data_IF_588374719329
#
_entry.id   IF_588374719329
#
_cell.length_a   1.000
_cell.length_b   1.000
_cell.length_c   1.000
_cell.angle_alpha   90.00
_cell.angle_beta   90.00
_cell.angle_gamma   90.00
#
_symmetry.space_group_name_H-M   'P 1'
#
loop_
_entity.id
_entity.type
_entity.pdbx_description
1 polymer ?
#
# COMPACT_ATOMS: atom_id res chain seq x y z
N UNK A 1 40.54 77.79 -14.42
CA UNK A 1 42.08 77.21 -13.56
C UNK A 1 42.20 76.28 -12.40
N UNK A 2 42.40 75.12 -13.29
CA UNK A 2 44.01 74.11 -12.70
C UNK A 2 43.67 73.49 -11.35
N UNK A 3 43.33 72.37 -11.52
CA UNK A 3 44.27 71.11 -11.29
C UNK A 3 44.79 70.65 -10.56
N UNK A 4 44.71 69.26 -9.85
CA UNK A 4 45.62 67.87 -9.76
C UNK A 4 44.95 66.55 -9.24
N UNK A 5 44.70 65.70 -10.13
CA UNK A 5 46.03 64.91 -10.59
C UNK A 5 46.01 63.55 -9.80
N UNK A 6 45.43 62.61 -10.03
CA UNK A 6 46.09 61.14 -10.85
C UNK A 6 46.84 60.64 -9.99
N UNK A 7 47.14 59.36 -9.78
CA UNK A 7 48.18 58.14 -8.98
C UNK A 7 47.69 57.73 -7.32
N UNK A 8 47.72 56.61 -7.16
CA UNK A 8 48.02 55.60 -7.83
C UNK A 8 47.31 53.97 -6.53
N UNK A 9 46.93 53.10 -7.07
CA UNK A 9 46.98 51.73 -6.81
C UNK A 9 47.92 51.02 -5.68
N UNK A 10 47.21 49.78 -5.26
CA UNK A 10 47.17 48.82 -4.44
C UNK A 10 46.94 49.24 -3.08
N UNK A 11 45.70 48.02 -2.82
CA UNK A 11 45.78 46.77 -1.88
C UNK A 11 44.87 46.65 -1.58
N UNK A 12 44.08 45.45 -1.87
CA UNK A 12 44.43 43.89 -1.36
C UNK A 12 43.33 43.65 -0.11
N UNK A 13 42.21 43.30 -0.83
CA UNK A 13 41.58 42.06 0.22
C UNK A 13 41.03 42.49 1.61
N UNK A 14 40.00 41.91 1.64
CA UNK A 14 38.93 41.93 2.78
C UNK A 14 37.33 41.83 2.63
N UNK A 15 36.68 40.11 2.66
CA UNK A 15 36.03 39.99 3.30
C UNK A 15 34.50 40.51 2.60
N UNK A 16 33.73 39.69 1.76
CA UNK A 16 32.77 38.35 2.39
C UNK A 16 32.52 38.29 3.95
N UNK A 17 31.09 38.67 3.48
CA UNK A 17 30.09 37.99 5.08
C UNK A 17 28.94 38.61 4.76
N UNK A 18 28.09 37.83 5.16
CA UNK A 18 26.62 38.47 5.60
C UNK A 18 25.54 39.29 4.19
N UNK A 19 24.43 38.28 4.00
CA UNK A 19 23.60 37.90 4.69
C UNK A 19 22.67 36.82 3.49
N UNK A 20 23.30 35.54 3.86
CA UNK A 20 22.06 34.59 3.08
C UNK A 20 21.31 34.34 4.33
N UNK A 21 20.04 34.97 3.81
CA UNK A 21 18.86 34.75 4.83
C UNK A 21 18.36 32.85 5.14
N UNK A 22 19.09 32.27 5.81
CA UNK A 22 18.78 31.20 5.84
C UNK A 22 16.97 31.20 7.05
N UNK A 23 16.46 30.78 5.99
CA UNK A 23 15.26 30.11 5.96
C UNK A 23 15.42 28.69 6.71
N UNK A 24 15.53 28.93 8.29
CA UNK A 24 15.22 27.72 8.44
C UNK A 24 14.05 27.24 8.45
N UNK A 25 13.38 26.19 7.41
CA UNK A 25 12.68 25.25 7.59
C UNK A 25 12.26 24.09 7.95
N UNK A 26 12.24 24.10 9.80
CA UNK A 26 11.59 23.53 10.72
C UNK A 26 11.65 22.08 9.94
N UNK A 27 12.42 21.58 11.27
CA UNK A 27 12.33 19.75 11.35
C UNK A 27 11.33 19.44 12.00
N UNK A 28 10.84 19.13 10.51
CA UNK A 28 9.36 17.83 10.69
C UNK A 28 10.30 16.59 10.96
N UNK A 29 9.65 15.87 12.48
CA UNK A 29 10.15 14.57 12.95
C UNK A 29 9.43 14.09 11.57
N UNK A 30 10.42 12.86 10.71
CA UNK A 30 9.97 12.43 9.98
C UNK A 30 9.77 11.30 10.51
N UNK A 31 8.77 11.03 10.62
CA UNK A 31 8.13 9.07 11.03
C UNK A 31 8.68 8.73 9.84
N UNK A 32 8.86 7.37 9.85
CA UNK A 32 9.72 7.02 8.45
C UNK A 32 8.32 6.35 7.63
N UNK A 33 8.00 7.40 6.82
CA UNK A 33 8.20 7.19 5.41
C UNK A 33 9.02 5.85 5.08
N UNK A 34 8.47 4.45 4.87
CA UNK A 34 9.17 3.23 4.36
C UNK A 34 10.31 3.84 3.26
N UNK A 35 11.63 3.93 3.41
CA UNK A 35 12.24 4.04 1.90
C UNK A 35 11.83 3.45 0.96
N UNK A 36 11.63 3.46 -0.69
CA UNK A 36 11.78 2.90 -1.91
C UNK A 36 12.20 1.60 -1.30
N UNK A 37 13.57 1.29 -0.88
CA UNK A 37 14.31 0.45 -1.10
C UNK A 37 14.17 -0.65 0.51
N UNK A 38 13.53 -0.02 1.25
CA UNK A 38 12.40 -0.96 2.23
C UNK A 38 11.35 -1.54 2.20
N UNK A 39 10.17 -0.63 1.03
CA UNK A 39 9.12 -1.38 0.37
C UNK A 39 9.57 -2.27 -0.02
N UNK A 40 10.08 -2.45 -0.97
CA UNK A 40 10.78 -3.18 -1.82
C UNK A 40 11.66 -4.56 -0.90
N UNK A 41 12.26 -4.47 -0.26
CA UNK A 41 12.46 -5.58 0.60
C UNK A 41 11.08 -6.14 1.51
N UNK A 42 10.56 -5.27 2.16
CA UNK A 42 9.33 -6.24 2.81
C UNK A 42 8.31 -6.92 1.34
N UNK A 43 8.23 -6.30 0.04
CA UNK A 43 7.40 -7.04 -0.56
C UNK A 43 8.19 -8.48 -1.07
N UNK A 44 9.41 -8.07 -1.43
CA UNK A 44 10.29 -9.66 -1.47
C UNK A 44 10.13 -10.51 -0.69
N UNK A 45 10.35 -9.62 0.51
CA UNK A 45 10.36 -10.89 2.23
C UNK A 45 8.98 -11.12 1.89
N UNK A 46 7.29 -10.72 2.08
CA UNK A 46 6.18 -11.36 1.90
C UNK A 46 6.01 -12.41 0.85
N UNK A 47 6.67 -12.22 -0.47
CA UNK A 47 5.91 -13.09 -1.82
C UNK A 47 7.17 -14.41 -0.82
N UNK A 48 7.93 -13.99 -0.76
CA UNK A 48 9.00 -15.44 0.10
C UNK A 48 8.20 -16.28 1.11
N UNK A 49 7.42 -15.63 2.14
CA UNK A 49 6.62 -15.81 3.01
C UNK A 49 5.71 -16.42 2.75
N UNK A 50 4.84 -15.91 1.63
CA UNK A 50 3.71 -16.80 1.10
C UNK A 50 3.84 -17.78 0.66
N UNK A 51 5.20 -18.26 0.26
CA UNK A 51 5.43 -19.70 -0.13
C UNK A 51 5.52 -20.75 0.76
N UNK A 52 5.81 -20.58 1.81
CA UNK A 52 5.75 -21.15 3.35
C UNK A 52 4.52 -21.90 3.45
N UNK A 53 4.39 -23.27 3.50
CA UNK A 53 3.48 -23.62 3.75
C UNK A 53 2.81 -24.05 5.26
N UNK A 54 2.24 -22.87 6.23
CA UNK A 54 2.01 -23.27 7.87
C UNK A 54 0.79 -23.68 8.04
N UNK A 55 0.56 -24.22 9.18
CA UNK A 55 -0.46 -24.51 9.34
C UNK A 55 -1.57 -24.81 9.56
N UNK A 56 -2.27 -23.44 8.45
CA UNK A 56 -3.43 -23.29 8.66
C UNK A 56 -3.80 -23.45 7.20
N UNK A 57 -2.32 -23.61 6.62
CA UNK A 57 -2.31 -24.26 4.86
C UNK A 57 -2.02 -25.58 4.82
N UNK A 58 -2.08 -26.47 5.78
CA UNK A 58 -2.02 -28.18 5.86
C UNK A 58 -0.72 -28.01 6.33
N UNK A 59 0.44 -27.78 6.54
CA UNK A 59 1.91 -27.59 6.80
C UNK A 59 1.87 -28.02 8.39
N UNK A 60 3.10 -27.81 8.68
CA UNK A 60 3.37 -28.39 10.07
C UNK A 60 3.35 -26.30 10.87
N UNK A 61 3.46 -26.54 12.06
CA UNK A 61 3.39 -25.33 12.22
C UNK A 61 4.73 -24.01 12.50
N UNK A 62 4.50 -23.32 11.63
CA UNK A 62 5.46 -22.16 11.52
C UNK A 62 5.22 -20.86 11.95
N UNK A 63 6.50 -20.62 13.35
CA UNK A 63 5.91 -19.86 14.10
C UNK A 63 5.88 -18.00 13.35
N UNK A 64 6.87 -18.17 12.13
CA UNK A 64 6.91 -17.04 11.53
C UNK A 64 5.69 -16.54 10.38
N UNK A 65 5.00 -17.60 10.31
CA UNK A 65 3.96 -17.61 8.90
C UNK A 65 2.45 -17.97 9.49
N UNK A 66 2.59 -18.27 11.52
CA UNK A 66 1.09 -18.64 11.39
C UNK A 66 1.19 -17.96 12.77
N UNK A 67 2.09 -17.38 13.49
CA UNK A 67 2.67 -17.03 14.92
C UNK A 67 2.11 -15.27 15.09
N UNK A 68 0.83 -15.16 15.97
CA UNK A 68 1.10 -13.40 16.03
C UNK A 68 2.10 -12.65 16.18
N UNK A 69 2.33 -11.46 15.67
CA UNK A 69 3.88 -10.95 15.69
C UNK A 69 5.11 -11.92 14.82
N UNK A 70 4.22 -12.63 14.63
CA UNK A 70 5.61 -13.36 13.02
C UNK A 70 5.98 -12.67 12.01
N UNK A 71 6.58 -13.47 11.41
CA UNK A 71 7.79 -12.22 10.53
C UNK A 71 6.51 -12.18 9.36
N UNK A 72 5.44 -13.24 8.80
CA UNK A 72 4.87 -12.76 8.07
C UNK A 72 3.53 -11.38 8.33
N UNK A 73 3.34 -11.76 9.46
CA UNK A 73 2.58 -10.90 10.16
C UNK A 73 2.85 -9.38 10.19
N UNK A 74 4.00 -9.03 10.86
CA UNK A 74 5.04 -7.64 10.67
C UNK A 74 5.44 -7.31 9.48
N UNK A 75 5.48 -8.13 8.33
CA UNK A 75 5.93 -7.50 6.99
C UNK A 75 4.71 -6.96 6.27
N UNK A 76 3.47 -8.02 6.63
CA UNK A 76 2.41 -7.69 5.81
C UNK A 76 1.56 -6.57 6.31
N UNK A 77 1.51 -6.11 8.14
CA UNK A 77 1.53 -4.72 8.57
C UNK A 77 2.70 -3.56 7.57
N UNK A 78 3.22 -3.93 7.51
CA UNK A 78 4.49 -2.73 7.30
C UNK A 78 3.96 -2.38 5.30
N UNK A 79 4.20 -2.99 5.18
CA UNK A 79 3.27 -3.04 3.36
C UNK A 79 1.94 -2.49 3.65
N UNK A 80 1.06 -2.80 4.05
CA UNK A 80 0.15 -2.40 4.73
C UNK A 80 0.11 -0.71 5.01
N UNK A 81 0.77 -0.58 5.84
CA UNK A 81 0.82 0.75 6.29
C UNK A 81 1.25 1.42 5.39
N UNK A 82 1.75 1.37 4.20
CA UNK A 82 2.73 1.87 3.39
C UNK A 82 1.51 2.31 2.41
N UNK A 83 1.52 1.32 1.86
CA UNK A 83 0.36 1.27 0.57
C UNK A 83 -0.99 1.16 0.69
N UNK A 84 -1.76 1.43 2.00
CA UNK A 84 -3.10 1.58 2.34
C UNK A 84 -2.81 3.24 2.73
N UNK A 85 -2.41 3.80 2.29
CA UNK A 85 -2.56 5.39 2.34
C UNK A 85 -3.36 5.53 1.19
N UNK A 86 -4.72 6.41 1.83
CA UNK A 86 -5.73 7.20 0.66
C UNK A 86 -5.14 7.71 -0.26
N UNK A 87 -5.38 7.37 -1.76
CA UNK A 87 -4.54 7.44 -2.72
C UNK A 87 -3.60 6.95 -3.93
N UNK A 88 -3.19 6.14 -2.73
CA UNK A 88 -2.43 4.57 -3.44
C UNK A 88 -2.73 4.15 -4.39
N UNK A 89 -1.83 3.94 -5.82
CA UNK A 89 -2.75 3.26 -6.97
C UNK A 89 -2.63 1.77 -6.32
N UNK A 90 -3.75 1.24 -6.57
CA UNK A 90 -4.30 -0.43 -6.53
C UNK A 90 -3.19 -1.44 -6.78
N UNK A 91 -3.00 -1.09 -8.43
CA UNK A 91 -1.64 -1.16 -8.73
C UNK A 91 -0.53 -1.55 -8.44
N UNK A 92 -0.17 -0.54 -7.70
CA UNK A 92 1.31 -0.58 -6.31
C UNK A 92 1.32 -1.51 -5.37
N UNK A 93 -0.20 -1.76 -4.63
CA UNK A 93 -0.61 -2.96 -3.77
C UNK A 93 -0.54 -4.66 -4.37
N UNK A 94 -0.65 -4.65 -5.95
CA UNK A 94 -0.14 -6.26 -6.71
C UNK A 94 1.20 -6.56 -6.93
N UNK A 95 1.87 -4.86 -7.49
CA UNK A 95 3.03 -4.91 -7.94
C UNK A 95 3.97 -5.37 -6.76
N UNK A 96 3.93 -5.21 -5.35
CA UNK A 96 4.57 -5.23 -4.40
C UNK A 96 4.06 -6.55 -3.52
N UNK A 97 2.86 -7.03 -3.26
CA UNK A 97 2.21 -7.87 -3.00
C UNK A 97 1.70 -8.93 -3.34
N UNK A 98 2.04 -8.98 -4.63
CA UNK A 98 1.53 -9.60 -6.12
C UNK A 98 0.08 -10.02 -6.21
N UNK A 99 -0.61 -11.27 -7.00
CA UNK A 99 -2.05 -11.43 -6.72
C UNK A 99 -2.79 -12.08 -5.39
N UNK A 100 -3.85 -11.02 -5.07
CA UNK A 100 -4.75 -11.16 -4.01
C UNK A 100 -5.42 -12.56 -4.00
N UNK A 101 -5.29 -13.04 -2.51
CA UNK A 101 -5.83 -14.57 -2.24
C UNK A 101 -7.24 -14.08 -2.74
N UNK A 102 -8.51 -13.02 -2.67
CA UNK A 102 -9.66 -12.87 -2.77
C UNK A 102 -9.92 -11.57 -3.29
N UNK A 103 -10.76 -11.46 -4.32
CA UNK A 103 -11.06 -9.80 -4.19
C UNK A 103 -12.91 -9.87 -4.29
N UNK A 104 -13.08 -9.07 -3.39
CA UNK A 104 -14.50 -8.83 -2.91
C UNK A 104 -15.22 -7.47 -3.28
N UNK A 105 -16.36 -7.06 -3.77
CA UNK A 105 -17.24 -6.34 -3.87
C UNK A 105 -17.61 -5.40 -2.77
N UNK A 106 -17.46 -4.40 -2.92
CA UNK A 106 -18.28 -3.63 -1.42
C UNK A 106 -19.31 -3.40 -1.12
N UNK A 107 -20.47 -4.62 -0.50
CA UNK A 107 -21.74 -4.50 -0.46
C UNK A 107 -21.94 -3.79 0.73
N UNK A 108 -22.78 -2.85 0.47
CA UNK A 108 -23.38 -2.04 1.74
C UNK A 108 -22.61 -1.78 2.71
N UNK A 109 -22.45 -0.52 3.70
CA UNK A 109 -22.16 -0.37 4.96
C UNK A 109 -22.52 -1.71 5.51
N UNK A 110 -21.63 -2.59 5.88
CA UNK A 110 -21.59 -3.92 7.41
C UNK A 110 -20.21 -3.33 8.23
N UNK A 111 -21.20 -3.81 9.45
CA UNK A 111 -20.00 -3.85 10.56
C UNK A 111 -19.25 -5.48 10.59
N UNK A 112 -19.73 -6.05 9.68
CA UNK A 112 -18.64 -7.20 9.77
C UNK A 112 -16.91 -7.30 8.44
N UNK A 113 -16.44 -7.89 8.47
CA UNK A 113 -15.00 -8.00 7.71
C UNK A 113 -15.81 -8.29 6.67
N UNK A 114 -14.88 -7.67 5.27
CA UNK A 114 -15.35 -7.39 3.84
C UNK A 114 -15.49 -8.89 3.49
N UNK A 115 -15.12 -10.36 3.46
CA UNK A 115 -15.38 -11.32 3.40
C UNK A 115 -16.71 -12.12 3.88
N UNK A 116 -17.18 -11.91 5.39
CA UNK A 116 -18.45 -12.09 5.27
C UNK A 116 -19.41 -11.05 5.27
N UNK A 117 -19.22 -9.67 4.93
CA UNK A 117 -20.39 -8.80 4.45
C UNK A 117 -20.47 -9.39 2.84
N UNK A 118 -19.58 -9.95 2.11
CA UNK A 118 -20.11 -10.55 0.58
C UNK A 118 -20.88 -11.70 0.69
N UNK A 119 -20.44 -12.45 2.00
CA UNK A 119 -21.36 -13.41 1.78
C UNK A 119 -20.92 -15.21 1.43
N UNK A 120 -20.71 -16.10 1.85
CA UNK A 120 -20.64 -17.51 1.11
C UNK A 120 -20.43 -17.32 -0.37
N UNK A 121 -19.31 -17.20 -1.13
CA UNK A 121 -19.54 -18.19 -2.46
C UNK A 121 -18.85 -16.24 -3.25
N UNK A 122 -18.14 -14.83 -2.28
CA UNK A 122 -17.72 -14.02 -2.92
C UNK A 122 -16.23 -14.46 -3.63
N UNK A 123 -16.93 -14.78 -4.97
CA UNK A 123 -15.87 -15.12 -6.04
C UNK A 123 -14.93 -16.58 -5.80
N UNK A 124 -14.93 -17.69 -5.62
CA UNK A 124 -14.06 -18.56 -5.99
C UNK A 124 -13.57 -18.26 -7.37
N UNK A 125 -13.36 -17.86 -8.89
CA UNK A 125 -12.78 -17.44 -9.36
C UNK A 125 -13.33 -19.21 -10.54
N UNK A 126 -14.53 -18.45 -11.67
CA UNK A 126 -14.59 -19.51 -12.58
C UNK A 126 -16.34 -20.15 -13.09
N UNK A 127 -17.24 -19.75 -12.52
CA UNK A 127 -18.49 -20.29 -13.54
C UNK A 127 -19.02 -19.67 -14.36
N UNK A 128 -19.37 -19.33 -15.53
CA UNK A 128 -20.20 -19.04 -16.56
C UNK A 128 -21.27 -19.28 -16.32
N UNK A 129 -22.37 -18.89 -15.10
CA UNK A 129 -24.04 -19.33 -14.80
C UNK A 129 -24.60 -17.74 -15.41
N UNK A 130 -25.89 -18.24 -16.03
CA UNK A 130 -26.28 -16.78 -16.21
C UNK A 130 -26.51 -15.85 -15.00
N UNK A 131 -26.17 -14.35 -15.45
CA UNK A 131 -26.58 -13.55 -14.53
C UNK A 131 -28.16 -13.29 -14.54
N UNK A 132 -28.90 -13.62 -14.30
CA UNK A 132 -30.20 -13.01 -14.12
C UNK A 132 -30.14 -11.11 -13.13
N UNK A 133 -29.32 -10.55 -13.72
CA UNK A 133 -29.16 -9.04 -13.01
C UNK A 133 -29.05 -8.09 -14.54
N UNK A 134 -29.57 -7.69 -14.78
CA UNK A 134 -28.95 -6.60 -16.09
C UNK A 134 -27.92 -5.70 -16.06
N UNK A 135 -27.26 -6.18 -16.37
CA UNK A 135 -25.71 -5.46 -16.78
C UNK A 135 -24.80 -5.78 -17.44
N UNK A 136 -24.51 -5.21 -18.57
CA UNK A 136 -23.41 -5.14 -19.69
C UNK A 136 -22.08 -6.36 -19.00
N UNK A 137 -21.34 -7.04 -20.09
CA UNK A 137 -20.76 -7.79 -19.54
C UNK A 137 -19.31 -7.43 -19.29
N UNK A 138 -18.30 -6.89 -18.52
CA UNK A 138 -17.72 -6.32 -18.94
C UNK A 138 -16.14 -7.35 -19.13
N UNK A 139 -14.86 -6.60 -19.30
CA UNK A 139 -13.59 -7.23 -19.88
C UNK A 139 -13.14 -8.43 -18.94
N UNK A 140 -13.06 -9.50 -19.40
CA UNK A 140 -12.11 -10.74 -18.50
C UNK A 140 -11.07 -10.43 -18.02
N UNK A 141 -10.48 -9.42 -18.15
CA UNK A 141 -8.87 -8.67 -17.64
C UNK A 141 -9.43 -7.79 -16.42
N UNK A 142 -10.58 -7.47 -16.43
CA UNK A 142 -10.75 -6.88 -15.26
C UNK A 142 -11.09 -7.33 -13.45
N UNK A 143 -9.72 -7.56 -12.82
CA UNK A 143 -9.75 -7.91 -11.63
C UNK A 143 -11.02 -6.81 -10.98
N UNK A 144 -12.36 -7.20 -10.62
CA UNK A 144 -13.08 -6.84 -10.17
C UNK A 144 -13.65 -5.04 -10.91
N UNK A 145 -12.78 -4.64 -11.26
CA UNK A 145 -13.00 -3.19 -11.75
C UNK A 145 -14.11 -2.62 -13.05
N UNK A 146 -14.90 -3.87 -13.63
CA UNK A 146 -15.30 -3.73 -14.89
C UNK A 146 -16.82 -2.75 -14.60
N UNK A 147 -17.12 -2.84 -12.91
CA UNK A 147 -18.21 -2.06 -12.78
C UNK A 147 -18.37 -0.54 -12.42
N UNK A 148 -17.04 0.53 -12.42
CA UNK A 148 -16.82 1.26 -11.26
C UNK A 148 -17.41 1.41 -10.44
N UNK A 149 -17.59 0.24 -9.62
CA UNK A 149 -18.13 0.03 -8.35
C UNK A 149 -16.52 -0.14 -7.17
N UNK A 150 -16.90 0.31 -5.92
CA UNK A 150 -15.65 -0.11 -5.28
C UNK A 150 -15.79 -1.69 -4.45
N UNK A 151 -14.22 -1.89 -4.31
CA UNK A 151 -13.95 -3.60 -3.82
C UNK A 151 -12.79 -3.51 -3.33
N UNK A 152 -12.60 -4.53 -2.88
CA UNK A 152 -11.75 -4.88 -1.42
C UNK A 152 -10.84 -6.07 -2.24
N UNK A 153 -9.52 -5.45 -2.05
CA UNK A 153 -8.56 -6.72 -2.36
C UNK A 153 -8.05 -7.44 -0.73
N UNK A 154 -7.50 -8.48 -0.88
CA UNK A 154 -7.71 -9.06 0.65
C UNK A 154 -6.42 -10.61 0.54
N UNK A 155 -5.59 -10.25 1.25
CA UNK A 155 -4.51 -10.61 1.55
C UNK A 155 -4.12 -12.15 2.40
N UNK A 156 -4.35 -13.16 3.22
CA UNK A 156 -4.49 -14.02 3.58
C UNK A 156 -3.28 -14.07 4.70
N UNK A 157 -3.03 -13.55 5.86
CA UNK A 157 -1.97 -14.07 6.65
C UNK A 157 -1.75 -15.56 7.41
N UNK A 158 -3.29 -16.41 7.73
CA UNK A 158 -2.99 -17.67 8.61
C UNK A 158 -4.67 -18.21 8.05
N UNK A 159 -4.69 -18.13 6.60
CA UNK A 159 -5.67 -18.79 5.90
C UNK A 159 -7.05 -17.90 6.23
N UNK A 160 -8.28 -18.09 5.69
CA UNK A 160 -9.32 -17.52 5.41
C UNK A 160 -9.92 -16.44 6.58
N UNK A 161 -9.63 -16.63 7.84
CA UNK A 161 -10.42 -16.07 9.32
C UNK A 161 -9.48 -14.82 9.32
N UNK A 162 -7.62 -14.86 9.48
CA UNK A 162 -6.77 -14.13 9.52
C UNK A 162 -6.21 -12.86 8.56
N UNK A 163 -6.58 -11.94 7.85
CA UNK A 163 -6.15 -11.57 6.55
C UNK A 163 -6.03 -9.82 6.92
N UNK A 164 -5.41 -9.37 5.54
CA UNK A 164 -5.49 -7.75 5.56
C UNK A 164 -6.17 -7.29 4.25
N UNK A 165 -6.75 -6.48 4.32
CA UNK A 165 -7.45 -5.90 3.32
C UNK A 165 -7.12 -4.70 2.77
N UNK A 166 -7.67 -4.22 1.69
CA UNK A 166 -7.58 -2.88 1.08
C UNK A 166 -8.43 -2.95 0.37
N UNK A 167 -9.23 -1.37 0.78
CA UNK A 167 -10.37 -0.81 0.29
C UNK A 167 -9.84 -0.11 -1.33
N UNK A 168 -10.94 -0.82 -2.39
CA UNK A 168 -10.56 0.32 -3.48
C UNK A 168 -11.87 1.28 -4.36
N UNK A 169 -11.82 2.33 -4.27
CA UNK A 169 -12.40 2.97 -4.73
C UNK A 169 -13.36 2.02 -6.53
N UNK A 170 -14.40 3.01 -6.76
CA UNK A 170 -14.68 2.60 -7.98
C UNK A 170 -14.54 3.34 -9.04
N UNK A 171 -13.31 4.06 -9.00
CA UNK A 171 -13.02 5.20 -10.12
C UNK A 171 -11.86 4.43 -11.47
N UNK A 172 -11.61 5.04 -12.25
CA UNK A 172 -11.02 4.56 -13.04
C UNK A 172 -9.57 4.30 -13.06
N UNK A 173 -8.89 5.54 -11.64
CA UNK A 173 -7.60 5.27 -11.29
C UNK A 173 -7.49 4.45 -10.19
N UNK A 174 -8.51 3.54 -9.89
CA UNK A 174 -8.72 2.73 -8.86
C UNK A 174 -7.37 3.16 -7.55
N UNK A 175 -7.82 3.69 -6.49
CA UNK A 175 -7.58 4.13 -5.74
C UNK A 175 -7.32 3.62 -4.28
N UNK A 176 -6.93 3.36 -3.26
CA UNK A 176 -6.65 3.03 -1.87
C UNK A 176 -7.75 3.65 -1.43
N UNK A 177 -8.37 3.83 -0.92
CA UNK A 177 -9.17 4.38 0.22
C UNK A 177 -8.89 4.08 1.89
N UNK A 178 -8.99 3.10 1.89
CA UNK A 178 -8.13 2.37 3.34
C UNK A 178 -8.02 1.29 3.14
N UNK A 179 -7.70 0.68 4.25
CA UNK A 179 -7.01 -0.72 4.35
C UNK A 179 -7.19 -1.11 6.20
N UNK A 180 -7.44 -2.33 6.34
CA UNK A 180 -7.31 -2.82 7.68
C UNK A 180 -7.07 -3.82 8.10
N UNK A 181 -7.16 -4.53 9.19
CA UNK A 181 -6.85 -6.13 9.54
C UNK A 181 -8.36 -6.34 9.64
N UNK A 182 -8.85 -7.85 9.73
CA UNK A 182 -9.61 -8.54 10.14
C UNK A 182 -9.34 -10.00 10.84
N UNK A 183 -9.79 -10.50 11.87
CA UNK A 183 -9.53 -11.07 13.29
C UNK A 183 -8.14 -11.28 13.82
N UNK A 184 -7.27 -10.05 13.26
CA UNK A 184 -5.66 -10.39 12.75
C UNK A 184 -5.22 -10.26 15.09
N UNK A 185 -6.22 -10.16 15.96
CA UNK A 185 -5.76 -10.51 17.18
C UNK A 185 -5.26 -11.47 17.77
N UNK A 186 -4.64 -11.73 18.85
CA UNK A 186 -4.10 -12.69 19.68
C UNK A 186 -5.74 -13.69 20.26
#
# INVERSE_FOLDING_TARGET
MRTNSITLLFLVLSLLLFSQHTFATQTFLKMPELSATELTAHATEFKALRERKGHFNGGEHDRDVDGYGGRKHQVMEALGETLGKPGTRAIQVLEAMGPPDEIVPKVGASNVGPLQAAGPGAIANGMPGPVLGDGEAGDPTAHGAGTGKPYFIIYYWRGRHDYLWFQVDGTPDEKIESYGWYAAGE
#
